data_IF_413424107108
#
_entry.id   IF_413424107108
#
_cell.length_a   1.000
_cell.length_b   1.000
_cell.length_c   1.000
_cell.angle_alpha   90.00
_cell.angle_beta   90.00
_cell.angle_gamma   90.00
#
_symmetry.space_group_name_H-M   'P 1'
#
loop_
_entity.id
_entity.type
_entity.pdbx_description
1 polymer ?
#
# COMPACT_ATOMS: atom_id res chain seq x y z
N UNK A 1 19.34 -6.13 -12.96
CA UNK A 1 18.32 -5.85 -12.09
C UNK A 1 17.01 -5.71 -13.20
N UNK A 2 15.87 -6.40 -12.81
CA UNK A 2 14.55 -5.62 -13.81
C UNK A 2 14.23 -4.67 -13.04
N UNK A 3 14.22 -3.34 -13.05
CA UNK A 3 13.67 -2.26 -12.88
C UNK A 3 12.02 -2.42 -13.05
N UNK A 4 11.57 -2.76 -11.33
CA UNK A 4 10.37 -2.60 -11.03
C UNK A 4 9.59 -1.48 -11.19
N UNK A 5 8.83 -1.34 -11.97
CA UNK A 5 7.66 -0.30 -12.97
C UNK A 5 6.80 -0.11 -11.12
N UNK A 6 6.73 1.15 -10.83
CA UNK A 6 6.24 1.65 -10.04
C UNK A 6 5.01 1.80 -10.20
N UNK A 7 4.24 1.28 -8.95
CA UNK A 7 2.84 1.28 -9.13
C UNK A 7 2.04 2.27 -8.77
N UNK A 8 1.15 3.01 -9.87
CA UNK A 8 -0.02 3.96 -10.13
C UNK A 8 -1.33 3.77 -9.35
N UNK A 9 -1.62 2.44 -9.24
CA UNK A 9 -3.01 2.33 -8.39
C UNK A 9 -2.83 0.94 -8.04
N UNK A 10 -2.97 1.20 -6.27
CA UNK A 10 -3.70 0.07 -5.49
C UNK A 10 -5.15 0.14 -5.15
N UNK A 11 -5.45 -1.65 -5.49
CA UNK A 11 -6.73 -1.84 -4.96
C UNK A 11 -6.95 -3.03 -4.15
N UNK A 12 -7.15 -2.41 -2.50
CA UNK A 12 -7.01 -3.05 -1.61
C UNK A 12 -8.16 -3.26 -0.61
N UNK A 13 -9.06 -4.56 -1.18
CA UNK A 13 -9.86 -5.21 -0.37
C UNK A 13 -9.83 -5.83 0.60
N UNK A 14 -10.53 -5.85 1.79
CA UNK A 14 -10.66 -7.00 2.86
C UNK A 14 -11.18 -8.10 2.39
N UNK A 15 -10.41 -9.00 2.59
CA UNK A 15 -11.07 -10.41 2.68
C UNK A 15 -10.74 -10.61 4.48
N UNK A 16 -11.52 -11.42 5.13
CA UNK A 16 -10.96 -11.84 6.43
C UNK A 16 -9.64 -12.10 6.83
N UNK A 17 -9.17 -13.06 5.83
CA UNK A 17 -7.20 -12.99 5.73
C UNK A 17 -6.81 -12.07 5.09
N UNK A 18 -7.30 -10.73 4.76
CA UNK A 18 -6.46 -9.83 4.32
C UNK A 18 -6.06 -8.44 5.63
N UNK A 19 -6.93 -8.60 6.58
CA UNK A 19 -6.51 -7.65 7.96
C UNK A 19 -4.66 -8.07 8.83
N UNK A 20 -4.15 -8.97 8.54
CA UNK A 20 -3.43 -9.74 8.91
C UNK A 20 -1.95 -9.12 7.81
N UNK A 21 -2.56 -9.05 6.75
CA UNK A 21 -1.39 -8.76 5.33
C UNK A 21 -1.41 -7.07 5.71
N UNK A 22 -2.32 -6.64 6.14
CA UNK A 22 -2.11 -4.95 6.43
C UNK A 22 -0.81 -4.36 6.49
N UNK A 23 -0.54 -5.45 7.46
CA UNK A 23 1.26 -5.00 8.29
C UNK A 23 2.20 -5.58 7.55
N UNK A 24 2.12 -6.16 6.82
CA UNK A 24 3.43 -7.07 6.41
C UNK A 24 3.81 -6.04 4.75
N UNK A 25 2.46 -5.72 4.30
CA UNK A 25 3.17 -5.15 2.77
C UNK A 25 4.01 -4.13 3.08
N UNK A 26 3.87 -3.22 3.96
CA UNK A 26 4.59 -1.98 4.09
C UNK A 26 6.00 -2.01 4.47
N UNK A 27 6.18 -3.26 5.21
CA UNK A 27 7.27 -3.54 5.87
C UNK A 27 8.08 -4.30 5.20
N UNK A 28 8.18 -4.87 3.82
CA UNK A 28 8.69 -5.35 2.59
C UNK A 28 9.46 -4.20 2.44
N UNK A 29 10.68 -4.86 2.09
CA UNK A 29 11.89 -4.45 1.08
C UNK A 29 11.74 -4.34 -0.26
N UNK A 30 11.67 -2.98 -0.10
CA UNK A 30 11.53 -2.09 -1.53
C UNK A 30 9.62 -1.80 -1.94
N UNK A 31 8.79 -2.06 -0.85
CA UNK A 31 7.70 -1.66 -0.83
C UNK A 31 7.30 -0.17 -1.30
N UNK A 32 8.50 0.58 -0.43
CA UNK A 32 9.09 2.05 -0.63
C UNK A 32 9.17 2.21 -1.86
N UNK A 33 9.30 1.95 -2.76
CA UNK A 33 9.98 2.10 -4.09
C UNK A 33 9.02 1.45 -4.87
N UNK A 34 8.35 0.73 -4.96
CA UNK A 34 6.62 0.25 -5.29
C UNK A 34 5.75 1.39 -5.20
N UNK A 35 5.65 1.45 -4.34
CA UNK A 35 4.63 2.71 -4.07
C UNK A 35 4.76 4.37 -3.62
N UNK A 36 5.91 4.49 -3.81
CA UNK A 36 6.62 5.96 -4.04
C UNK A 36 5.73 6.91 -5.38
N UNK A 37 4.98 6.33 -6.40
CA UNK A 37 4.25 6.98 -7.31
C UNK A 37 2.80 6.25 -7.37
N UNK A 38 2.30 5.78 -6.19
CA UNK A 38 0.97 5.46 -6.17
C UNK A 38 0.17 6.74 -5.81
N UNK A 39 -0.95 6.99 -6.77
CA UNK A 39 -1.19 8.26 -7.50
C UNK A 39 -3.12 8.08 -6.76
N UNK A 40 -3.28 6.72 -6.78
CA UNK A 40 -4.62 6.01 -6.46
C UNK A 40 -4.64 4.80 -5.30
N UNK A 41 -5.38 5.31 -4.61
CA UNK A 41 -6.02 4.32 -3.40
C UNK A 41 -7.00 3.95 -3.45
N UNK A 42 -7.59 2.78 -4.15
CA UNK A 42 -8.94 1.82 -3.66
C UNK A 42 -8.99 1.24 -2.63
N UNK A 43 -9.94 1.29 -1.76
CA UNK A 43 -10.07 0.22 -0.49
C UNK A 43 -11.23 -0.45 0.34
N UNK A 44 -11.36 -1.09 0.78
CA UNK A 44 -12.70 -1.79 1.41
C UNK A 44 -12.71 -0.29 2.97
N UNK A 45 -13.84 -0.48 3.29
CA UNK A 45 -14.06 1.32 4.64
C UNK A 45 -13.44 -0.14 5.58
N UNK A 46 -13.36 -0.83 5.95
CA UNK A 46 -13.18 -1.58 7.32
C UNK A 46 -11.73 -1.66 7.40
N UNK A 47 -11.11 -1.18 6.52
CA UNK A 47 -9.85 -0.65 6.83
C UNK A 47 -8.95 -0.01 8.16
N UNK A 48 -7.70 -0.24 8.62
CA UNK A 48 -7.49 0.38 10.05
C UNK A 48 -7.03 1.51 9.63
N UNK A 49 -6.65 2.65 10.39
CA UNK A 49 -6.26 3.76 10.55
C UNK A 49 -5.05 3.84 10.09
N UNK A 50 -4.12 2.77 10.72
CA UNK A 50 -2.70 2.57 10.81
C UNK A 50 -2.13 2.49 9.64
N UNK A 51 -3.20 1.51 8.82
CA UNK A 51 -2.30 1.25 7.00
C UNK A 51 -2.52 3.12 6.09
N UNK A 52 -3.39 3.70 6.66
CA UNK A 52 -3.35 4.85 6.18
C UNK A 52 -2.20 5.59 6.34
N UNK A 53 -1.89 6.13 7.79
CA UNK A 53 -0.61 6.49 8.06
C UNK A 53 0.23 6.39 7.56
N UNK A 54 0.76 4.86 7.65
CA UNK A 54 1.58 4.41 7.03
C UNK A 54 1.87 4.35 5.68
N UNK A 55 0.93 4.56 4.54
CA UNK A 55 0.79 4.71 3.08
C UNK A 55 1.22 6.42 2.99
N UNK A 56 0.98 7.33 3.91
CA UNK A 56 1.11 8.67 4.16
C UNK A 56 2.70 8.76 4.26
N UNK A 57 3.03 7.82 5.03
CA UNK A 57 4.17 8.19 4.82
C UNK A 57 5.51 7.88 4.09
N UNK A 58 4.91 6.69 2.98
CA UNK A 58 5.59 6.20 1.75
C UNK A 58 5.33 6.99 0.48
N UNK A 59 3.80 7.00 0.30
CA UNK A 59 2.61 7.55 -0.81
C UNK A 59 2.55 9.40 -0.75
N UNK A 60 4.10 10.52 -1.13
CA UNK A 60 3.50 11.74 -1.16
C UNK A 60 2.43 12.36 -2.04
N UNK A 61 2.10 11.67 -2.53
CA UNK A 61 1.15 12.05 -4.16
C UNK A 61 0.09 11.27 -3.81
N UNK A 62 -0.72 10.77 -3.09
CA UNK A 62 -2.20 10.60 -2.32
C UNK A 62 -3.14 11.35 -1.37
#
# INVERSE_FOLDING_TARGET
MKQISSLKSLDYYSDESKNIQNFMIIYFPGAENCLTYLSKLNCSSDIYAEFFYQISQICHNI
#
